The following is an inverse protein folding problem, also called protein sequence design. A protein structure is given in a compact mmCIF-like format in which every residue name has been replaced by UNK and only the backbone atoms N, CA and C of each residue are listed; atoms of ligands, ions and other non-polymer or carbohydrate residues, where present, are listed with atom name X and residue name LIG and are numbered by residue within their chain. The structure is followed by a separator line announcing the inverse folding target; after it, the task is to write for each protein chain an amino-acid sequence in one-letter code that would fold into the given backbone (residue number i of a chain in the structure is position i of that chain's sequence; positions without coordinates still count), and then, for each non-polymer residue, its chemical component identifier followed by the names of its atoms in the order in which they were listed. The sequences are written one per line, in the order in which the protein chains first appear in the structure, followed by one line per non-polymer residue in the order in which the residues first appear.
data_IF_928840409074
#
_entry.id   IF_928840409074
#
_cell.length_a   1.000
_cell.length_b   1.000
_cell.length_c   1.000
_cell.angle_alpha   90.00
_cell.angle_beta   90.00
_cell.angle_gamma   90.00
#
_symmetry.space_group_name_H-M   'P 1'
#
loop_
_entity.id
_entity.type
_entity.pdbx_description
1 polymer ?
#
# COMPACT_ATOMS: atom_id res chain seq x y z
N UNK A 1 0.10 5.73 -3.58
CA UNK A 1 0.01 5.20 -4.40
C UNK A 1 0.76 5.62 -5.69
N UNK A 2 1.71 6.63 -5.43
CA UNK A 2 2.50 7.14 -6.37
C UNK A 2 4.25 7.20 -6.31
N UNK A 3 4.39 6.74 -5.23
CA UNK A 3 5.79 6.54 -5.11
C UNK A 3 6.85 5.37 -6.32
N UNK A 4 7.95 5.70 -5.98
CA UNK A 4 8.99 5.12 -7.62
C UNK A 4 8.56 3.56 -7.38
N UNK A 5 8.98 2.85 -6.23
CA UNK A 5 8.61 1.33 -6.18
C UNK A 5 6.96 0.93 -6.87
N UNK A 6 5.96 1.87 -6.78
CA UNK A 6 4.68 1.38 -6.98
C UNK A 6 4.33 1.71 -8.30
N UNK A 7 5.20 2.95 -8.53
CA UNK A 7 4.75 3.03 -9.79
C UNK A 7 5.86 2.30 -11.08
N UNK A 8 6.62 2.25 -10.91
CA UNK A 8 7.63 1.06 -11.81
C UNK A 8 6.71 -0.04 -11.29
N UNK A 9 6.78 -0.98 -10.49
CA UNK A 9 6.18 -1.94 -10.37
C UNK A 9 4.47 -2.25 -11.37
N UNK A 10 3.76 -0.83 -11.31
CA UNK A 10 2.63 -0.80 -11.88
C UNK A 10 2.89 -1.30 -13.69
N UNK A 11 4.32 -0.37 -13.77
CA UNK A 11 4.39 -0.66 -15.42
C UNK A 11 5.11 -2.15 -15.39
N UNK A 12 5.54 -2.40 -14.61
CA UNK A 12 5.81 -3.77 -15.28
C UNK A 12 4.90 -5.10 -15.06
N UNK A 13 3.68 -4.72 -13.99
CA UNK A 13 2.45 -5.28 -14.10
C UNK A 13 1.67 -5.58 -15.31
N UNK A 14 1.59 -4.19 -15.90
CA UNK A 14 0.91 -3.81 -17.28
C UNK A 14 1.42 -4.84 -18.28
N UNK A 15 2.95 -4.45 -18.26
CA UNK A 15 3.82 -5.16 -19.49
C UNK A 15 4.00 -6.65 -19.17
N UNK A 16 3.24 -7.27 -18.04
CA UNK A 16 3.06 -8.56 -18.13
C UNK A 16 4.27 -9.61 -17.48
N UNK A 17 5.14 -8.69 -16.38
CA UNK A 17 6.99 -9.14 -15.98
C UNK A 17 6.34 -10.15 -14.71
N UNK A 18 5.36 -10.04 -13.96
CA UNK A 18 4.68 -10.46 -13.01
C UNK A 18 4.21 -12.03 -13.56
N UNK A 19 3.69 -11.80 -14.83
CA UNK A 19 2.46 -12.90 -15.99
C UNK A 19 1.17 -12.12 -15.16
N UNK A 20 0.45 -13.64 -15.10
CA UNK A 20 -0.80 -13.30 -14.40
C UNK A 20 -0.66 -13.19 -13.25
N UNK A 21 -1.14 -11.44 -12.30
CA UNK A 21 -1.17 -11.27 -10.81
C UNK A 21 -2.37 -11.89 -10.11
N UNK A 22 -2.18 -12.84 -9.44
CA UNK A 22 -3.53 -13.74 -8.98
C UNK A 22 -3.97 -13.33 -7.50
N UNK A 23 -2.62 -12.82 -6.62
CA UNK A 23 -2.76 -11.95 -5.80
C UNK A 23 -2.36 -11.16 -4.80
N UNK A 24 -2.56 -9.69 -3.91
CA UNK A 24 -2.21 -8.43 -3.42
C UNK A 24 -2.28 -7.96 -2.51
N UNK A 25 -1.36 -7.84 -1.73
CA UNK A 25 -1.61 -7.59 -0.34
C UNK A 25 -0.79 -5.68 -0.50
N UNK A 26 -1.94 -5.22 0.31
CA UNK A 26 -1.33 -3.94 0.91
C UNK A 26 -2.00 -3.66 2.26
N UNK A 27 -1.30 -2.50 2.49
CA UNK A 27 -1.13 -1.90 4.06
C UNK A 27 -1.11 -0.60 4.39
N UNK A 28 -1.50 0.09 5.64
CA UNK A 28 -1.24 1.25 6.31
C UNK A 28 -0.82 1.39 7.33
N UNK A 29 -0.04 1.08 7.93
CA UNK A 29 0.56 0.36 9.40
C UNK A 29 1.14 2.03 9.57
N UNK A 30 0.86 2.60 10.60
CA UNK A 30 1.45 3.99 11.20
C UNK A 30 1.18 3.92 12.33
N UNK A 31 2.28 3.91 13.77
CA UNK A 31 1.44 4.64 14.79
C UNK A 31 1.72 6.01 14.89
N UNK A 32 -0.13 6.65 15.00
CA UNK A 32 -0.06 7.86 15.24
C UNK A 32 -0.49 8.09 16.41
N UNK A 33 -0.01 7.55 17.63
CA UNK A 33 -0.38 7.21 19.17
C UNK A 33 0.16 8.66 19.85
N UNK A 34 1.29 9.17 19.07
CA UNK A 34 2.02 10.28 19.95
C UNK A 34 1.23 11.19 18.98
N UNK A 35 0.91 11.26 18.22
CA UNK A 35 -0.29 12.30 17.49
C UNK A 35 -1.46 12.48 18.04
N UNK A 36 -2.22 11.86 18.75
CA UNK A 36 -3.83 11.79 19.16
C UNK A 36 -3.72 13.02 19.96
N UNK A 37 -2.99 13.50 21.05
CA UNK A 37 -2.88 14.79 21.46
C UNK A 37 -3.32 15.81 20.49
N UNK A 38 -2.27 16.28 19.52
CA UNK A 38 -2.80 16.83 18.55
C UNK A 38 -4.62 16.54 17.64
N UNK A 39 -4.52 15.55 16.99
CA UNK A 39 -5.89 15.61 16.55
C UNK A 39 -7.12 15.69 17.62
N UNK A 40 -6.81 14.96 19.21
CA UNK A 40 -7.81 15.55 19.92
C UNK A 40 -8.62 17.66 19.90
N UNK A 41 -7.49 18.07 20.18
CA UNK A 41 -7.38 19.59 20.20
C UNK A 41 -7.67 20.15 18.82
N UNK A 42 -7.30 19.86 17.83
CA UNK A 42 -7.72 20.38 16.49
C UNK A 42 -8.87 20.74 16.01
N UNK A 43 -10.02 20.69 16.24
CA UNK A 43 -11.13 20.38 15.91
C UNK A 43 -11.22 22.06 16.24
N UNK A 44 -12.10 23.03 14.87
CA UNK A 44 -12.23 24.32 15.26
C UNK A 44 -13.86 24.19 16.36
N UNK A 45 -13.84 25.13 17.14
CA UNK A 45 -15.29 24.93 18.06
C UNK A 45 -15.60 23.22 18.57
N UNK A 46 -14.42 23.24 19.34
CA UNK A 46 -14.25 21.88 20.03
C UNK A 46 -14.62 20.29 19.29
N UNK A 47 -14.45 20.53 18.04
CA UNK A 47 -14.70 19.08 17.55
C UNK A 47 -13.34 18.42 17.16
N UNK A 48 -13.45 17.43 17.69
CA UNK A 48 -12.52 16.18 17.17
C UNK A 48 -11.84 16.37 15.77
N UNK A 49 -10.53 16.33 16.06
CA UNK A 49 -9.68 15.97 14.24
C UNK A 49 -10.44 14.66 13.60
N UNK A 50 -10.50 14.58 12.51
CA UNK A 50 -11.57 13.85 11.73
C UNK A 50 -10.88 12.54 11.69
N UNK A 51 -9.88 12.22 12.01
CA UNK A 51 -8.91 11.07 12.09
C UNK A 51 -9.63 10.17 13.52
N UNK A 52 -9.91 11.04 14.34
CA UNK A 52 -10.06 10.12 15.78
C UNK A 52 -11.85 10.27 15.85
N UNK A 53 -11.97 11.66 15.23
CA UNK A 53 -13.76 11.14 15.04
C UNK A 53 -14.07 9.62 14.46
N UNK A 54 -13.61 9.72 13.29
CA UNK A 54 -13.64 8.70 12.04
C UNK A 54 -13.74 7.18 13.14
N UNK A 55 -12.56 7.03 14.05
CA UNK A 55 -12.31 5.81 14.65
C UNK A 55 -13.22 5.86 15.65
N UNK A 56 -13.54 6.91 16.33
CA UNK A 56 -14.73 6.65 17.18
C UNK A 56 -15.95 6.30 16.99
N UNK A 57 -15.84 6.57 15.48
CA UNK A 57 -17.80 6.33 15.21
C UNK A 57 -17.87 4.82 14.54
N UNK A 58 -16.62 4.15 13.64
CA UNK A 58 -16.91 3.67 12.51
C UNK A 58 -16.11 2.32 12.51
N UNK A 59 -15.99 1.48 12.40
CA UNK A 59 -15.36 -0.14 12.54
C UNK A 59 -14.69 -0.70 10.91
N UNK A 60 -13.17 -1.09 11.52
CA UNK A 60 -12.92 -1.74 10.00
C UNK A 60 -11.43 -0.70 9.36
N UNK A 61 -11.49 -0.80 8.31
CA UNK A 61 -10.23 0.11 7.45
C UNK A 61 -10.87 1.16 7.08
N UNK A 62 -10.88 2.39 7.76
CA UNK A 62 -10.94 4.32 7.96
C UNK A 62 -10.71 4.32 6.49
N UNK A 63 -9.04 4.26 6.70
CA UNK A 63 -8.29 4.65 5.76
C UNK A 63 -7.44 3.48 4.87
N UNK A 64 -8.38 3.27 3.81
CA UNK A 64 -7.85 2.05 2.88
C UNK A 64 -7.12 2.70 1.93
N UNK A 65 -6.80 3.79 1.55
CA UNK A 65 -6.01 4.38 -0.13
C UNK A 65 -5.24 3.83 0.01
N UNK A 66 -4.20 3.97 1.08
CA UNK A 66 -3.17 3.73 1.18
C UNK A 66 -2.02 1.93 0.73
N UNK A 67 -3.22 0.97 1.30
CA UNK A 67 -3.17 -0.15 1.23
C UNK A 67 -4.01 -0.97 -0.19
N UNK A 68 -5.03 0.05 -0.37
CA UNK A 68 -5.56 -0.64 -1.54
C UNK A 68 -5.29 -0.08 -2.75
N UNK A 69 -5.60 1.58 -2.59
CA UNK A 69 -5.53 2.31 -4.07
C UNK A 69 -4.09 1.40 -4.94
N UNK A 70 -2.62 1.43 -4.78
CA UNK A 70 -2.15 0.56 -5.02
C UNK A 70 -2.22 -0.69 -6.19
N UNK A 71 -2.67 -1.19 -5.13
CA UNK A 71 -2.96 -2.78 -5.69
C UNK A 71 -4.18 -2.94 -6.95
N UNK A 72 -5.09 -1.94 -6.16
CA UNK A 72 -6.13 -2.13 -7.10
C UNK A 72 -6.00 -1.26 -8.18
N UNK A 73 -4.75 -0.64 -8.58
CA UNK A 73 -4.50 -0.26 -10.21
C UNK A 73 -3.32 -1.15 -10.50
N UNK A 74 -2.82 -2.39 -9.95
CA UNK A 74 -1.69 -3.15 -10.74
C UNK A 74 -3.03 -4.24 -10.88
N UNK A 75 -3.84 -4.75 -10.21
CA UNK A 75 -5.15 -5.27 -10.73
C UNK A 75 -6.17 -5.23 -11.64
N UNK A 76 -6.04 -3.97 -12.36
CA UNK A 76 -6.85 -3.40 -12.93
C UNK A 76 -8.33 -3.53 -12.38
N UNK A 77 -8.42 -3.02 -11.29
CA UNK A 77 -9.95 -2.91 -10.93
C UNK A 77 -10.40 -1.67 -11.39
N UNK A 78 -11.82 -1.84 -12.12
CA UNK A 78 -12.72 -1.23 -12.96
C UNK A 78 -12.08 -1.28 -14.19
N UNK A 79 -11.19 -1.51 -14.51
CA UNK A 79 -10.71 -1.94 -16.12
C UNK A 79 -10.72 -2.96 -16.57
N UNK A 80 -10.93 -3.91 -16.15
CA UNK A 80 -10.97 -5.59 -16.54
C UNK A 80 -11.31 -6.29 -15.00
N UNK A 81 -11.35 -5.83 -14.15
CA UNK A 81 -11.36 -6.45 -12.76
C UNK A 81 -12.77 -5.48 -12.22
N UNK A 82 -13.39 -6.43 -10.99
CA UNK A 82 -13.92 -5.75 -9.63
C UNK A 82 -13.96 -6.39 -8.56
N UNK A 83 -14.32 -5.71 -7.72
CA UNK A 83 -14.76 -6.29 -6.24
C UNK A 83 -15.72 -6.98 -6.01
N UNK A 84 -15.81 -8.37 -5.73
CA UNK A 84 -17.06 -8.89 -5.32
C UNK A 84 -17.50 -9.38 -4.43
N UNK A 85 -16.43 -9.62 -3.16
CA UNK A 85 -16.89 -10.28 -1.94
C UNK A 85 -15.66 -9.61 -1.41
N UNK A 86 -16.39 -9.29 0.24
CA UNK A 86 -15.35 -8.92 0.96
C UNK A 86 -15.90 -9.84 2.32
N UNK A 87 -15.00 -9.57 3.17
CA UNK A 87 -15.01 -10.02 4.29
C UNK A 87 -13.79 -8.98 5.34
N UNK A 88 -13.92 -8.48 6.34
CA UNK A 88 -13.13 -7.69 6.88
C UNK A 88 -13.28 -8.02 8.68
N UNK A 89 -12.47 -8.33 9.40
CA UNK A 89 -11.76 -8.23 10.83
C UNK A 89 -11.07 -7.15 11.35
N UNK A 90 -11.86 -6.64 12.65
CA UNK A 90 -10.85 -5.56 13.10
C UNK A 90 -10.80 -6.90 14.79
N UNK A 91 -9.31 -5.77 15.34
CA UNK A 91 -9.37 -6.82 17.00
C UNK A 91 -10.00 -5.51 17.79
N UNK A 92 -10.37 -6.24 19.07
CA UNK A 92 -10.65 -5.78 19.89
C UNK A 92 -9.68 -3.90 20.29
N UNK A 93 -10.49 -2.80 20.37
CA UNK A 93 -9.99 -1.59 20.42
C UNK A 93 -9.94 -1.62 22.19
N UNK A 94 -8.73 -2.07 22.10
CA UNK A 94 -7.68 -1.94 23.53
C UNK A 94 -6.63 -0.68 23.89
N UNK A 95 -6.23 0.03 22.66
CA UNK A 95 -5.29 1.17 22.97
C UNK A 95 -6.61 2.55 22.71
N UNK A 96 -7.41 2.27 21.99
CA UNK A 96 -8.38 3.45 21.12
C UNK A 96 -9.36 3.73 22.46
N UNK A 97 -9.58 2.27 23.44
CA UNK A 97 -10.48 2.95 24.93
C UNK A 97 -9.34 3.36 25.48
N UNK A 98 -8.23 2.31 26.19
CA UNK A 98 -7.34 3.60 26.97
C UNK A 98 -6.95 4.68 26.80
N UNK A 99 -7.33 5.01 25.60
CA UNK A 99 -6.98 6.56 25.01
C UNK A 99 -8.03 7.58 26.16
N UNK A 100 -9.21 7.23 25.52
CA UNK A 100 -10.66 7.36 26.02
C UNK A 100 -10.80 7.51 27.41
N UNK A 101 -10.21 6.77 28.49
CA UNK A 101 -10.03 6.28 29.93
C UNK A 101 -9.17 6.99 30.13
N UNK A 102 -7.85 7.43 29.54
CA UNK A 102 -7.17 8.48 30.05
C UNK A 102 -7.48 9.77 30.30
N UNK A 103 -7.91 9.87 29.20
CA UNK A 103 -8.63 11.81 29.21
C UNK A 103 -9.87 12.25 29.98
N UNK A 104 -10.42 11.02 30.70
CA UNK A 104 -11.79 11.03 31.01
C UNK A 104 -12.43 12.18 31.24
N UNK A 105 -12.92 12.65 29.89
CA UNK A 105 -13.77 13.82 29.01
C UNK A 105 -14.74 12.84 28.00
N UNK A 106 -15.86 13.60 29.11
CA UNK A 106 -17.18 12.88 28.90
C UNK A 106 -18.22 13.08 27.30
N UNK A 107 -17.20 13.68 26.31
CA UNK A 107 -17.58 13.51 25.21
C UNK A 107 -17.52 12.49 24.14
N UNK A 108 -16.57 11.79 24.70
CA UNK A 108 -15.57 9.92 24.04
C UNK A 108 -15.93 8.76 24.28
N UNK A 109 -17.49 8.76 24.63
CA UNK A 109 -17.10 7.68 25.28
C UNK A 109 -17.29 5.98 24.89
N UNK A 110 -16.93 6.19 23.54
CA UNK A 110 -16.74 4.83 23.03
C UNK A 110 -15.97 4.89 21.86
N UNK A 111 -14.77 3.99 21.42
CA UNK A 111 -13.78 4.28 20.81
C UNK A 111 -14.22 2.81 20.23
N UNK A 112 -14.93 2.77 18.80
CA UNK A 112 -15.56 1.71 17.71
C UNK A 112 -14.53 0.89 17.29
N UNK A 113 -13.33 1.65 16.67
CA UNK A 113 -12.61 0.72 15.42
C UNK A 113 -11.58 0.13 16.28
N UNK A 114 -11.41 -1.59 16.16
CA UNK A 114 -10.46 -1.92 16.50
C UNK A 114 -9.02 -1.52 15.86
N UNK A 115 -7.87 -2.12 16.65
CA UNK A 115 -6.51 -1.05 16.73
C UNK A 115 -6.25 -1.66 15.35
N UNK A 116 -6.45 -2.87 15.34
CA UNK A 116 -6.02 -3.53 13.74
C UNK A 116 -7.17 -4.00 13.32
N UNK A 117 -7.44 -3.80 11.60
CA UNK A 117 -8.35 -4.37 10.73
C UNK A 117 -7.56 -5.43 9.71
N UNK A 118 -8.34 -6.13 9.59
CA UNK A 118 -7.46 -7.37 7.89
C UNK A 118 -8.99 -7.39 7.44
N UNK A 119 -8.72 -7.20 6.00
CA UNK A 119 -9.89 -7.09 4.55
C UNK A 119 -9.41 -8.25 3.79
N UNK A 120 -10.27 -8.89 3.65
CA UNK A 120 -10.02 -9.61 2.45
C UNK A 120 -11.25 -9.45 1.41
N UNK A 121 -10.35 -9.36 0.07
CA UNK A 121 -11.57 -8.53 -0.95
C UNK A 121 -10.88 -9.88 -2.14
N UNK A 122 -12.30 -10.88 -2.45
CA UNK A 122 -12.15 -11.60 -3.95
C UNK A 122 -12.74 -10.21 -4.99
N UNK A 123 -11.95 -10.91 -5.93
CA UNK A 123 -12.44 -10.10 -7.21
C UNK A 123 -12.86 -10.89 -8.17
N UNK A 124 -13.62 -10.33 -9.21
CA UNK A 124 -15.11 -11.19 -10.15
C UNK A 124 -14.08 -12.35 -10.65
N UNK A 125 -12.68 -12.00 -11.65
CA UNK A 125 -11.67 -12.94 -11.85
C UNK A 125 -10.78 -13.80 -10.89
N UNK A 126 -11.40 -13.88 -9.45
CA UNK A 126 -11.04 -14.67 -8.97
C UNK A 126 -9.33 -14.40 -8.08
N UNK A 127 -9.13 -13.09 -8.12
CA UNK A 127 -7.75 -12.83 -7.69
C UNK A 127 -8.19 -12.50 -6.02
N UNK A 128 -7.36 -12.42 -5.32
CA UNK A 128 -7.50 -11.80 -3.90
C UNK A 128 -6.85 -10.76 -3.39
N UNK A 129 -7.48 -9.71 -2.56
CA UNK A 129 -6.63 -8.69 -2.12
C UNK A 129 -6.82 -9.21 -0.59
N UNK A 130 -5.55 -8.68 -0.25
CA UNK A 130 -5.47 -8.58 1.66
C UNK A 130 -5.06 -7.15 1.62
N UNK A 131 -5.94 -6.06 2.70
CA UNK A 131 -5.64 -4.93 2.95
C UNK A 131 -5.59 -4.96 4.31
N UNK A 132 -4.19 -4.33 5.00
CA UNK A 132 -4.34 -4.27 6.32
C UNK A 132 -4.24 -2.32 6.64
N UNK A 133 -5.06 -1.96 8.31
CA UNK A 133 -5.07 -0.76 8.51
C UNK A 133 -4.77 -0.96 10.24
N UNK A 134 -3.98 -0.19 10.73
CA UNK A 134 -3.28 -0.20 12.39
C UNK A 134 -2.48 1.40 11.76
N UNK A 135 -3.20 2.48 12.91
CA UNK A 135 -2.78 3.26 13.39
C UNK A 135 -2.45 3.62 15.06
N UNK A 136 -2.83 2.11 15.50
CA UNK A 136 -2.85 2.25 16.64
C UNK A 136 -1.87 2.06 17.49
N UNK A 137 -1.38 0.81 17.41
CA UNK A 137 -0.57 0.40 17.91
C UNK A 137 1.12 0.79 17.47
N UNK A 138 1.86 -0.23 18.74
CA UNK A 138 3.70 0.56 18.43
C UNK A 138 4.14 0.00 17.39
N UNK A 139 3.99 -0.21 16.12
CA UNK A 139 4.69 -0.99 15.01
C UNK A 139 5.62 0.01 14.32
N UNK A 140 6.49 -0.47 13.50
CA UNK A 140 7.42 0.30 12.36
C UNK A 140 6.38 0.33 11.56
N UNK A 141 6.69 1.45 11.05
CA UNK A 141 5.81 2.28 9.52
C UNK A 141 5.70 1.32 8.49
N UNK A 142 4.96 0.71 8.14
CA UNK A 142 5.01 -0.24 6.82
C UNK A 142 3.35 0.31 6.07
N UNK A 143 3.51 0.35 4.89
CA UNK A 143 3.09 0.53 3.43
C UNK A 143 3.32 -0.48 2.89
N UNK A 144 3.16 -1.81 3.40
CA UNK A 144 3.00 -3.07 2.44
C UNK A 144 2.54 -2.84 1.22
N UNK A 145 3.15 -3.29 -0.04
CA UNK A 145 2.93 -3.37 -1.37
C UNK A 145 3.24 -4.32 -2.30
N UNK A 146 2.44 -5.63 -1.99
CA UNK A 146 3.03 -6.91 -2.34
C UNK A 146 1.98 -7.15 -3.81
N UNK A 147 2.77 -7.85 -4.54
CA UNK A 147 2.16 -8.97 -6.21
C UNK A 147 2.76 -10.01 -6.00
N UNK A 148 1.53 -10.39 -6.17
CA UNK A 148 2.18 -12.38 -5.98
C UNK A 148 1.46 -12.63 -8.10
N UNK A 149 2.31 -12.82 -8.53
CA UNK A 149 1.95 -13.39 -10.25
C UNK A 149 2.27 -14.53 -10.81
N UNK A 150 1.74 -15.19 -11.61
CA UNK A 150 2.19 -16.53 -12.05
C UNK A 150 3.89 -16.72 -12.76
N UNK A 151 3.97 -15.32 -12.53
CA UNK A 151 6.42 -15.39 -12.94
C UNK A 151 6.97 -14.33 -12.20
N UNK A 152 5.90 -14.12 -11.24
CA UNK A 152 7.07 -13.72 -10.25
C UNK A 152 6.28 -12.73 -9.67
N UNK A 153 7.31 -11.65 -8.69
CA UNK A 153 6.89 -11.27 -7.51
C UNK A 153 7.75 -10.01 -6.74
N UNK A 154 6.30 -8.86 -6.50
CA UNK A 154 7.26 -7.86 -5.69
C UNK A 154 6.19 -7.42 -4.94
N UNK A 155 7.59 -7.09 -3.69
CA UNK A 155 7.44 -6.70 -2.28
C UNK A 155 8.16 -5.50 -2.18
N UNK A 156 7.46 -4.18 -1.31
CA UNK A 156 7.72 -2.91 -1.00
C UNK A 156 8.21 -3.54 0.11
N UNK A 157 7.65 -3.59 1.34
CA UNK A 157 7.84 -3.65 2.81
C UNK A 157 7.91 -5.08 3.68
N UNK A 158 9.07 -5.21 4.50
CA UNK A 158 10.09 -4.28 5.00
C UNK A 158 10.89 -4.42 4.34
N UNK A 159 11.46 -5.28 3.09
CA UNK A 159 12.33 -5.31 2.39
C UNK A 159 11.70 -5.30 0.71
N UNK A 160 12.42 -4.33 0.34
CA UNK A 160 11.63 -4.32 -1.41
C UNK A 160 12.83 -4.68 -2.15
N UNK A 161 12.10 -5.40 -2.93
CA UNK A 161 12.89 -6.29 -4.15
C UNK A 161 11.48 -7.19 -5.45
N UNK A 162 12.16 -7.74 -6.12
CA UNK A 162 11.74 -8.76 -7.24
C UNK A 162 12.18 -9.90 -7.12
N UNK A 163 11.25 -10.78 -7.26
CA UNK A 163 11.49 -12.25 -7.83
C UNK A 163 10.77 -12.42 -8.91
N UNK A 164 11.56 -13.36 -9.97
CA UNK A 164 11.31 -13.99 -11.47
C UNK A 164 11.40 -15.22 -11.27
N UNK A 165 10.88 -15.60 -12.36
CA UNK A 165 11.04 -17.10 -12.85
C UNK A 165 11.99 -16.83 -13.97
N UNK A 166 13.28 -18.30 -14.57
CA UNK A 166 14.07 -17.90 -14.84
C UNK A 166 14.06 -17.54 -16.83
N UNK A 167 12.57 -17.64 -17.01
CA UNK A 167 12.50 -17.62 -18.20
C UNK A 167 12.12 -15.80 -18.43
N UNK A 168 11.63 -15.41 -17.70
CA UNK A 168 11.09 -14.03 -17.45
C UNK A 168 12.25 -13.11 -16.77
N UNK A 169 13.33 -14.08 -15.95
CA UNK A 169 14.72 -12.92 -16.53
C UNK A 169 15.58 -12.85 -17.62
N UNK A 170 15.38 -14.15 -18.60
CA UNK A 170 15.68 -14.15 -19.37
C UNK A 170 15.35 -12.95 -20.48
N UNK A 171 13.90 -12.98 -20.09
CA UNK A 171 13.29 -11.69 -20.91
C UNK A 171 13.47 -10.32 -20.72
N UNK A 172 13.62 -10.45 -19.49
CA UNK A 172 13.74 -9.27 -18.87
C UNK A 172 15.27 -8.36 -18.93
N UNK A 173 15.98 -9.55 -19.74
CA UNK A 173 17.50 -8.91 -19.87
C UNK A 173 18.34 -9.43 -18.32
N UNK A 174 17.59 -10.25 -17.71
CA UNK A 174 18.72 -10.54 -16.48
C UNK A 174 19.04 -11.90 -16.74
N UNK A 175 20.18 -12.08 -16.27
CA UNK A 175 20.45 -13.11 -16.23
C UNK A 175 20.11 -14.68 -15.45
N UNK A 176 19.23 -15.29 -15.64
CA UNK A 176 19.01 -16.45 -14.73
C UNK A 176 19.97 -17.05 -14.24
N UNK A 177 20.04 -17.94 -12.75
CA UNK A 177 21.40 -18.16 -12.01
C UNK A 177 20.86 -19.91 -12.82
N UNK A 178 22.07 -20.75 -13.02
CA UNK A 178 22.07 -22.15 -13.22
C UNK A 178 20.79 -23.08 -12.80
N UNK A 179 20.87 -23.17 -11.19
CA UNK A 179 19.85 -23.88 -10.68
C UNK A 179 18.45 -23.58 -10.55
N UNK A 180 17.64 -23.84 -10.64
CA UNK A 180 15.99 -23.46 -11.07
C UNK A 180 15.20 -22.94 -9.69
N UNK A 181 16.41 -22.17 -8.82
CA UNK A 181 16.15 -21.28 -7.56
C UNK A 181 16.05 -19.89 -7.39
N UNK A 182 15.86 -19.55 -8.96
CA UNK A 182 15.78 -17.75 -9.25
C UNK A 182 14.64 -17.19 -8.37
N UNK A 183 13.53 -17.60 -7.63
CA UNK A 183 12.50 -16.70 -7.66
C UNK A 183 12.33 -17.11 -5.53
N UNK A 184 13.74 -18.04 -5.46
CA UNK A 184 13.67 -18.29 -4.30
C UNK A 184 13.93 -16.76 -3.09
N UNK A 185 14.76 -16.34 -3.48
CA UNK A 185 15.28 -14.86 -3.09
C UNK A 185 14.72 -13.67 -3.81
N UNK A 186 15.03 -13.08 -3.43
CA UNK A 186 14.71 -11.19 -4.04
C UNK A 186 16.46 -10.95 -5.21
N UNK A 187 16.26 -10.82 -6.18
CA UNK A 187 17.17 -10.20 -6.98
C UNK A 187 18.31 -9.59 -6.39
N UNK A 188 19.64 -9.72 -6.74
CA UNK A 188 20.74 -8.77 -6.25
C UNK A 188 20.14 -7.63 -6.53
N UNK A 189 20.78 -6.45 -5.93
CA UNK A 189 20.69 -4.76 -6.24
C UNK A 189 21.09 -4.67 -7.79
N UNK A 190 22.19 -5.04 -8.28
CA UNK A 190 22.50 -4.78 -9.68
C UNK A 190 21.50 -5.39 -10.55
N UNK A 191 20.22 -6.41 -10.69
CA UNK A 191 19.60 -6.66 -11.29
C UNK A 191 18.39 -5.95 -11.27
N UNK A 192 18.31 -5.59 -9.61
CA UNK A 192 16.85 -5.03 -9.47
C UNK A 192 16.78 -3.70 -10.27
N UNK A 193 17.93 -2.81 -10.19
CA UNK A 193 17.97 -1.72 -11.09
C UNK A 193 18.32 -2.01 -12.41
N UNK A 194 18.99 -3.02 -12.81
CA UNK A 194 18.59 -3.04 -14.39
C UNK A 194 17.53 -3.22 -14.91
N UNK A 195 16.57 -4.03 -14.09
CA UNK A 195 15.14 -4.56 -14.54
C UNK A 195 14.41 -2.64 -13.93
N UNK A 196 14.66 -2.11 -13.43
CA UNK A 196 13.78 -0.95 -12.93
C UNK A 196 14.26 0.03 -13.93
N UNK A 197 15.60 -0.03 -14.68
CA UNK A 197 15.40 0.91 -15.68
C UNK A 197 14.98 0.43 -17.09
N UNK A 198 14.83 -0.77 -17.28
CA UNK A 198 14.16 -1.04 -18.62
C UNK A 198 12.23 -0.40 -17.76
N UNK A 199 11.76 -0.98 -17.00
CA UNK A 199 10.77 -0.88 -17.19
C UNK A 199 10.32 0.80 -15.67
N UNK A 200 11.09 1.41 -16.00
CA UNK A 200 10.86 2.86 -14.96
C UNK A 200 9.70 3.47 -15.91
N UNK A 201 8.87 3.58 -14.88
CA UNK A 201 7.20 4.55 -15.71
C UNK A 201 7.59 5.75 -16.35
N UNK A 202 7.07 5.49 -17.18
CA UNK A 202 6.81 6.87 -18.84
C UNK A 202 6.52 7.95 -17.65
N UNK A 203 5.83 8.34 -16.65
CA UNK A 203 5.89 9.57 -16.12
C UNK A 203 6.65 9.67 -15.20
N UNK A 204 7.50 8.69 -14.53
CA UNK A 204 8.69 9.16 -13.69
C UNK A 204 9.95 9.35 -14.80
N UNK A 205 9.97 8.91 -15.78
CA UNK A 205 10.82 9.38 -17.19
C UNK A 205 11.00 10.65 -17.24
N UNK A 206 9.65 11.03 -17.29
CA UNK A 206 9.42 12.52 -18.30
C UNK A 206 9.17 13.33 -16.56
N UNK A 207 8.69 12.95 -15.52
CA UNK A 207 8.84 14.17 -14.32
C UNK A 207 9.06 13.71 -13.14
N UNK A 208 10.56 12.90 -12.98
CA UNK A 208 10.73 11.87 -11.65
C UNK A 208 11.71 13.18 -11.13
N UNK A 209 12.49 13.85 -11.94
CA UNK A 209 13.11 14.44 -11.75
C UNK A 209 12.72 16.35 -11.08
N UNK A 210 12.07 16.32 -11.45
CA UNK A 210 11.22 17.51 -11.25
C UNK A 210 10.27 17.43 -10.09
N UNK A 211 9.63 16.12 -9.79
CA UNK A 211 8.82 15.47 -9.26
C UNK A 211 9.93 15.70 -7.89
N UNK A 212 11.37 15.56 -7.75
CA UNK A 212 12.18 15.23 -6.39
C UNK A 212 12.28 16.71 -6.00
N UNK A 213 12.18 17.62 -6.78
CA UNK A 213 12.71 18.85 -6.57
C UNK A 213 11.46 20.06 -5.91
N UNK A 214 10.19 19.93 -6.52
CA UNK A 214 9.09 20.15 -6.25
C UNK A 214 8.74 19.42 -4.47
N UNK A 215 9.20 18.51 -4.14
CA UNK A 215 8.43 17.65 -3.09
C UNK A 215 7.39 17.20 -2.84
N UNK A 216 6.74 17.00 -1.46
CA UNK A 216 5.52 16.26 -1.27
C UNK A 216 5.68 14.92 -0.92
N UNK A 217 5.46 14.18 0.07
CA UNK A 217 6.11 13.04 -0.03
C UNK A 217 7.65 12.16 -1.06
N UNK A 218 8.83 13.50 -1.18
CA UNK A 218 9.46 12.83 -1.71
C UNK A 218 9.11 12.73 -3.44
N UNK A 219 8.25 13.73 -3.68
CA UNK A 219 7.46 13.82 -4.74
C UNK A 219 6.51 13.15 -5.35
N UNK A 220 6.26 11.99 -4.98
CA UNK A 220 4.69 11.36 -4.89
C UNK A 220 3.42 12.43 -5.09
N UNK A 221 3.64 13.33 -4.32
CA UNK A 221 2.29 14.40 -4.41
C UNK A 221 2.12 15.14 -5.61
N UNK A 222 3.44 15.50 -6.25
CA UNK A 222 3.64 16.15 -7.72
C UNK A 222 3.16 14.99 -8.74
N UNK A 223 3.61 13.88 -8.79
CA UNK A 223 3.39 12.88 -9.72
C UNK A 223 1.84 12.47 -9.95
N UNK A 224 1.02 12.39 -8.68
CA UNK A 224 -0.12 12.40 -8.61
C UNK A 224 -0.76 13.69 -9.14
N UNK A 225 -0.54 14.98 -8.67
CA UNK A 225 -1.28 15.91 -9.25
C UNK A 225 -1.20 16.04 -10.74
N UNK A 226 0.12 15.57 -11.29
CA UNK A 226 0.46 15.48 -12.97
C UNK A 226 -0.47 14.27 -13.82
N UNK A 227 -0.53 13.19 -12.57
CA UNK A 227 -1.87 12.26 -13.52
C UNK A 227 -3.02 12.81 -13.40
N UNK A 228 -3.31 13.28 -12.01
CA UNK A 228 -4.76 13.96 -12.13
C UNK A 228 -5.32 15.15 -13.60
N UNK A 229 -4.37 16.05 -13.51
CA UNK A 229 -3.97 16.75 -14.78
C UNK A 229 -4.16 16.12 -16.00
N UNK A 230 -3.43 15.36 -16.27
CA UNK A 230 -3.32 14.50 -18.21
C UNK A 230 -4.08 13.89 -18.43
N UNK A 231 -5.25 13.00 -17.53
CA UNK A 231 -6.48 11.99 -17.25
C UNK A 231 -7.07 13.06 -17.80
#
# INVERSE_FOLDING_TARGET
CYDWFEMNTLNMAQQGVFGEVIRAQGAYIHNLSPFWNHYWKNGENDKLGWRLDYNMRHRGDVYATHGLGPVAQALDIHRGDRMKTLVAMDTKSAIGKALVEERADSTCNNFRNGDHTTTLIRTENGKVIEIQHNVMTPQPYNRLYQLTGTKGFANKYPISGYALDAKQLTASGVQPKIDDLNSHSFLPKSEMETLVAKYQHPILKKYGEMAKEVGGHGGMDFIMDCRLVYC
#
